data_IF_802750169327
#
_entry.id   IF_802750169327
#
_cell.length_a   1.000
_cell.length_b   1.000
_cell.length_c   1.000
_cell.angle_alpha   90.00
_cell.angle_beta   90.00
_cell.angle_gamma   90.00
#
_symmetry.space_group_name_H-M   'P 1'
#
loop_
_entity.id
_entity.type
_entity.pdbx_description
1 polymer ?
#
# COMPACT_ATOMS: atom_id res chain seq x y z
N UNK A 1 -19.26 -30.44 25.35
CA UNK A 1 -20.72 -30.09 23.97
C UNK A 1 -19.77 -29.09 23.29
N UNK A 2 -18.56 -29.68 21.99
CA UNK A 2 -17.78 -29.23 21.11
C UNK A 2 -18.20 -28.51 19.95
N UNK A 3 -19.43 -27.87 19.99
CA UNK A 3 -19.66 -27.18 18.92
C UNK A 3 -18.99 -26.31 18.33
N UNK A 4 -18.01 -25.67 19.15
CA UNK A 4 -17.09 -24.53 18.60
C UNK A 4 -15.97 -25.10 17.14
N UNK A 5 -15.63 -26.19 17.98
CA UNK A 5 -14.50 -26.98 16.70
C UNK A 5 -15.00 -27.55 15.34
N UNK A 6 -16.30 -28.20 15.29
CA UNK A 6 -16.94 -28.61 14.46
C UNK A 6 -17.34 -27.66 13.45
N UNK A 7 -17.32 -26.40 14.05
CA UNK A 7 -18.23 -25.45 12.58
C UNK A 7 -17.07 -24.84 12.27
N UNK A 8 -15.38 -24.89 12.90
CA UNK A 8 -14.74 -24.15 12.13
C UNK A 8 -13.58 -25.14 11.28
N UNK A 9 -14.30 -26.72 11.62
CA UNK A 9 -13.48 -27.52 10.81
C UNK A 9 -13.80 -27.60 9.48
N UNK A 10 -15.41 -27.30 9.06
CA UNK A 10 -16.47 -27.14 8.09
C UNK A 10 -16.31 -25.90 7.27
N UNK A 11 -15.99 -24.82 8.00
CA UNK A 11 -15.28 -23.46 7.37
C UNK A 11 -14.38 -23.62 6.29
N UNK A 12 -13.33 -24.00 7.13
CA UNK A 12 -11.82 -24.75 6.16
C UNK A 12 -11.89 -25.74 5.49
N UNK A 13 -13.12 -26.42 5.23
CA UNK A 13 -13.13 -27.19 4.44
C UNK A 13 -13.46 -26.90 3.20
N UNK A 14 -14.78 -25.98 3.60
CA UNK A 14 -15.56 -25.23 2.60
C UNK A 14 -14.48 -23.93 1.67
N UNK A 15 -14.11 -23.53 2.58
CA UNK A 15 -12.52 -22.38 2.10
C UNK A 15 -11.48 -23.19 0.96
N UNK A 16 -11.26 -24.16 1.68
CA UNK A 16 -10.25 -25.16 0.63
C UNK A 16 -11.02 -25.70 -0.85
N UNK A 17 -12.11 -26.21 -0.13
CA UNK A 17 -12.81 -26.28 -1.86
C UNK A 17 -13.12 -25.57 -2.71
N UNK A 18 -13.62 -24.03 -2.11
CA UNK A 18 -13.66 -23.15 -2.95
C UNK A 18 -12.60 -22.64 -3.53
N UNK A 19 -11.03 -22.85 -2.85
CA UNK A 19 -10.22 -22.18 -3.50
C UNK A 19 -9.67 -23.32 -4.48
N UNK A 20 -9.43 -24.75 -4.67
CA UNK A 20 -8.73 -25.64 -5.15
C UNK A 20 -9.91 -25.34 -6.45
N UNK A 21 -11.30 -25.05 -6.65
CA UNK A 21 -12.08 -25.39 -7.85
C UNK A 21 -11.63 -23.65 -8.31
N UNK A 22 -11.04 -22.23 -7.83
CA UNK A 22 -10.23 -21.07 -8.31
C UNK A 22 -9.14 -21.71 -8.99
N UNK A 23 -8.90 -22.65 -8.32
CA UNK A 23 -6.71 -22.45 -8.76
C UNK A 23 -7.41 -23.50 -10.10
N UNK A 24 -8.47 -24.57 -10.46
CA UNK A 24 -8.34 -24.93 -11.25
C UNK A 24 -9.24 -24.36 -12.50
N UNK A 25 -9.59 -22.95 -12.12
CA UNK A 25 -10.16 -21.87 -12.76
C UNK A 25 -8.64 -21.27 -13.93
N UNK A 26 -8.24 -20.90 -12.64
CA UNK A 26 -6.56 -20.51 -13.23
C UNK A 26 -5.65 -20.55 -13.75
N UNK A 27 -5.98 -22.31 -14.05
CA UNK A 27 -5.22 -22.80 -15.45
C UNK A 27 -5.81 -23.37 -16.50
N UNK A 28 -7.15 -22.83 -16.60
CA UNK A 28 -7.57 -22.37 -17.91
C UNK A 28 -6.90 -21.31 -19.09
N UNK A 29 -7.35 -21.61 -20.38
CA UNK A 29 -6.38 -21.10 -20.91
C UNK A 29 -6.64 -19.49 -20.88
N UNK A 30 -8.04 -19.16 -20.84
CA UNK A 30 -8.19 -17.78 -20.84
C UNK A 30 -8.07 -17.42 -19.47
N UNK A 31 -8.12 -17.73 -18.44
CA UNK A 31 -7.44 -17.28 -17.28
C UNK A 31 -6.56 -17.49 -16.64
N UNK A 32 -5.29 -18.52 -17.52
CA UNK A 32 -3.93 -18.65 -16.92
C UNK A 32 -3.53 -17.86 -16.21
N UNK A 33 -2.66 -17.78 -14.87
CA UNK A 33 -1.83 -16.97 -13.89
C UNK A 33 -0.57 -17.38 -14.43
N UNK A 34 -0.05 -16.81 -15.37
CA UNK A 34 1.66 -17.52 -15.58
C UNK A 34 1.98 -16.79 -14.50
N UNK A 35 3.60 -17.56 -14.11
CA UNK A 35 4.57 -16.78 -12.93
C UNK A 35 4.04 -17.13 -11.59
N UNK A 36 3.52 -17.89 -11.12
CA UNK A 36 3.38 -18.37 -10.14
C UNK A 36 2.98 -19.92 -9.62
N UNK A 37 4.09 -20.76 -9.14
CA UNK A 37 4.61 -22.29 -9.08
C UNK A 37 3.51 -22.48 -8.38
N UNK A 38 2.55 -22.59 -7.26
CA UNK A 38 1.74 -22.41 -6.46
C UNK A 38 0.53 -21.55 -6.38
N UNK A 39 -0.45 -22.18 -7.42
CA UNK A 39 -1.56 -21.75 -7.68
C UNK A 39 -2.41 -21.40 -6.25
N UNK A 40 -2.55 -22.67 -6.00
CA UNK A 40 -3.31 -22.76 -4.62
C UNK A 40 -2.81 -22.35 -3.65
N UNK A 41 -1.69 -22.16 -3.38
CA UNK A 41 -1.04 -21.69 -1.90
C UNK A 41 -1.04 -20.12 -2.36
N UNK A 42 -0.98 -19.11 -3.61
CA UNK A 42 -0.56 -17.60 -3.92
C UNK A 42 -2.26 -17.72 -3.52
N UNK A 43 -3.53 -18.37 -3.71
CA UNK A 43 -4.88 -17.86 -3.73
C UNK A 43 -5.15 -17.68 -1.89
N UNK A 44 -4.92 -18.91 -1.77
CA UNK A 44 -5.14 -19.09 -0.29
C UNK A 44 -4.12 -17.29 0.81
N UNK A 45 -3.11 -16.93 0.15
CA UNK A 45 -2.40 -16.38 0.70
C UNK A 45 -2.70 -14.62 0.13
N UNK A 46 -3.46 -14.62 -1.12
CA UNK A 46 -3.96 -13.71 -1.51
C UNK A 46 -5.85 -13.41 -0.82
N UNK A 47 -6.19 -14.23 -0.46
CA UNK A 47 -7.91 -14.08 0.15
C UNK A 47 -7.60 -14.20 1.49
N UNK A 48 -6.24 -14.90 2.19
CA UNK A 48 -6.65 -14.78 3.83
C UNK A 48 -7.21 -13.97 4.75
N UNK A 49 -7.23 -12.74 4.23
CA UNK A 49 -8.15 -12.02 5.03
C UNK A 49 -9.35 -11.12 5.06
N UNK A 50 -10.32 -12.22 3.55
CA UNK A 50 -11.31 -12.24 3.13
C UNK A 50 -12.42 -12.81 4.36
N UNK A 51 -13.75 -12.70 4.32
CA UNK A 51 -14.33 -13.30 5.12
C UNK A 51 -14.94 -14.92 4.45
N UNK A 52 -14.82 -15.95 4.61
CA UNK A 52 -15.45 -16.92 3.77
C UNK A 52 -16.60 -16.50 3.07
N UNK A 53 -17.68 -16.19 3.82
CA UNK A 53 -19.33 -15.66 3.29
C UNK A 53 -18.85 -14.68 2.17
N UNK A 54 -17.59 -13.79 1.75
CA UNK A 54 -17.67 -12.95 0.75
C UNK A 54 -17.34 -13.64 -0.35
N UNK A 55 -16.00 -14.44 -0.19
CA UNK A 55 -15.47 -15.11 -0.93
C UNK A 55 -16.21 -16.36 -1.82
N UNK A 56 -16.90 -17.27 -0.79
CA UNK A 56 -18.56 -18.04 -0.84
C UNK A 56 -19.47 -17.25 -2.41
N UNK A 57 -19.99 -16.11 -2.41
CA UNK A 57 -20.19 -15.39 -2.68
C UNK A 57 -19.97 -14.87 -3.71
N UNK A 58 -18.78 -14.48 -3.79
CA UNK A 58 -17.88 -14.49 -5.09
C UNK A 58 -17.63 -15.74 -6.00
N UNK A 59 -17.84 -16.74 -5.99
CA UNK A 59 -16.91 -17.35 -6.27
C UNK A 59 -15.87 -18.20 -6.77
N UNK A 60 -16.06 -19.04 -7.36
CA UNK A 60 -14.31 -19.57 -7.73
C UNK A 60 -13.74 -19.08 -9.33
N UNK A 61 -14.47 -18.50 -9.88
CA UNK A 61 -14.75 -18.07 -11.15
C UNK A 61 -13.97 -16.55 -11.08
N UNK A 62 -14.44 -15.39 -10.50
CA UNK A 62 -14.31 -14.48 -9.92
C UNK A 62 -13.30 -14.06 -9.45
N UNK A 63 -13.06 -15.00 -8.31
CA UNK A 63 -11.63 -14.98 -7.51
C UNK A 63 -10.74 -15.41 -8.30
N UNK A 64 -10.84 -16.54 -8.84
CA UNK A 64 -9.47 -16.89 -10.17
C UNK A 64 -9.27 -15.51 -11.12
N UNK A 65 -9.93 -14.67 -11.31
CA UNK A 65 -10.36 -13.54 -12.89
C UNK A 65 -9.70 -12.42 -12.04
N UNK A 66 -9.65 -11.80 -10.87
CA UNK A 66 -9.48 -11.27 -9.52
C UNK A 66 -8.07 -11.27 -9.75
N UNK A 67 -7.69 -11.83 -9.22
CA UNK A 67 -6.22 -12.98 -8.57
C UNK A 67 -5.26 -13.01 -10.45
N UNK A 68 -5.86 -13.33 -11.11
CA UNK A 68 -4.95 -13.24 -12.77
C UNK A 68 -5.05 -12.24 -12.85
N UNK A 69 -5.80 -11.12 -13.25
CA UNK A 69 -5.95 -9.15 -13.54
C UNK A 69 -4.72 -8.95 -12.20
N UNK A 70 -4.53 -9.28 -11.72
CA UNK A 70 -3.73 -8.51 -10.30
C UNK A 70 -2.52 -9.04 -10.59
N UNK A 71 -1.80 -10.64 -11.06
CA UNK A 71 -0.91 -11.27 -11.15
C UNK A 71 -0.43 -10.43 -12.56
N UNK A 72 -1.20 -10.05 -13.79
CA UNK A 72 -1.03 -9.58 -15.01
C UNK A 72 -0.51 -8.22 -14.88
N UNK A 73 -0.97 -7.46 -13.36
CA UNK A 73 -0.45 -6.24 -13.51
C UNK A 73 1.07 -6.06 -12.45
N UNK A 74 0.80 -7.03 -11.85
CA UNK A 74 2.15 -7.36 -11.89
C UNK A 74 3.34 -7.82 -12.13
N UNK A 75 3.27 -8.70 -13.29
CA UNK A 75 4.44 -9.50 -14.20
C UNK A 75 5.65 -8.62 -14.34
N UNK A 76 5.43 -6.55 -14.04
CA UNK A 76 6.95 -6.21 -14.39
C UNK A 76 6.75 -5.05 -13.43
N UNK A 77 7.18 -4.73 -12.74
CA UNK A 77 7.43 -4.23 -11.68
C UNK A 77 8.69 -3.54 -11.26
N UNK A 78 9.62 -2.66 -12.22
CA UNK A 78 11.00 -1.95 -11.59
C UNK A 78 10.70 -1.75 -10.07
N UNK A 79 11.72 -2.25 -9.30
CA UNK A 79 11.92 -1.70 -7.86
C UNK A 79 11.96 -0.40 -7.52
N UNK A 80 11.27 -0.30 -6.60
CA UNK A 80 10.91 1.94 -5.80
C UNK A 80 9.90 1.91 -6.30
N UNK A 81 9.17 1.20 -7.62
CA UNK A 81 7.98 1.68 -8.16
C UNK A 81 6.82 1.12 -7.80
N UNK A 82 5.54 2.21 -7.56
CA UNK A 82 4.50 1.59 -7.30
C UNK A 82 3.57 1.26 -8.73
N UNK A 83 3.10 0.19 -9.10
CA UNK A 83 1.76 0.43 -9.95
C UNK A 83 0.52 0.49 -9.50
N UNK A 84 -0.10 1.18 -10.35
CA UNK A 84 -1.33 1.67 -10.07
C UNK A 84 -2.38 1.24 -11.30
N UNK A 85 -3.63 0.58 -11.25
CA UNK A 85 -4.23 0.66 -12.28
C UNK A 85 -5.99 0.90 -11.88
N UNK A 86 -6.41 1.67 -12.66
CA UNK A 86 -8.50 2.19 -11.88
C UNK A 86 -8.92 1.84 -13.55
N UNK A 87 -9.96 0.76 -13.22
CA UNK A 87 -10.69 -0.08 -14.26
C UNK A 87 -11.84 0.33 -13.85
N UNK A 88 -12.92 0.89 -15.01
CA UNK A 88 -14.09 1.10 -14.81
C UNK A 88 -14.74 -0.27 -15.17
N UNK A 89 -15.73 -1.06 -14.45
CA UNK A 89 -16.67 -2.87 -15.04
C UNK A 89 -15.08 -3.62 -14.67
N UNK A 90 -15.19 -4.26 -13.77
CA UNK A 90 -14.56 -5.20 -13.54
C UNK A 90 -14.55 -6.62 -13.92
N UNK A 91 -14.04 -7.80 -14.48
CA UNK A 91 -14.56 -8.94 -15.27
C UNK A 91 -15.50 -9.61 -15.11
N UNK A 92 -15.89 -9.00 -13.51
CA UNK A 92 -16.97 -9.62 -12.81
C UNK A 92 -18.43 -9.17 -12.96
N UNK A 93 -18.49 -7.85 -13.77
CA UNK A 93 -19.61 -6.39 -13.75
C UNK A 93 -20.56 -6.65 -14.71
N UNK A 94 -20.57 -8.26 -15.34
CA UNK A 94 -22.21 -8.29 -16.30
C UNK A 94 -23.25 -8.05 -15.66
N UNK A 95 -23.50 -7.62 -14.34
CA UNK A 95 -24.79 -7.18 -13.95
C UNK A 95 -24.82 -6.09 -13.00
N UNK A 96 -23.60 -5.25 -13.06
CA UNK A 96 -23.60 -4.14 -12.29
C UNK A 96 -22.18 -3.02 -12.70
N UNK A 97 -22.88 -2.30 -13.73
CA UNK A 97 -22.53 -1.71 -14.93
C UNK A 97 -21.82 -0.32 -14.06
N UNK A 98 -21.91 0.15 -12.92
CA UNK A 98 -21.25 0.89 -11.81
C UNK A 98 -19.86 0.18 -10.71
N UNK A 99 -19.93 -0.62 -11.13
CA UNK A 99 -18.64 -1.15 -10.49
C UNK A 99 -16.86 -1.02 -10.84
N UNK A 100 -16.10 -0.55 -10.25
CA UNK A 100 -14.90 -0.86 -10.71
C UNK A 100 -13.81 -1.05 -9.68
N UNK A 101 -12.49 -0.98 -10.32
CA UNK A 101 -11.69 -1.59 -9.53
C UNK A 101 -10.15 -0.34 -9.60
N UNK A 102 -9.63 -1.02 -8.34
CA UNK A 102 -8.32 0.09 -8.12
C UNK A 102 -7.41 -0.92 -7.79
N UNK A 103 -6.32 -1.41 -8.45
CA UNK A 103 -5.32 -2.64 -8.35
C UNK A 103 -3.93 -1.83 -8.08
N UNK A 104 -2.87 -2.16 -7.29
CA UNK A 104 -2.01 -1.55 -6.64
C UNK A 104 -1.01 -2.55 -6.30
N UNK A 105 0.15 -2.51 -7.02
CA UNK A 105 1.24 -3.75 -6.54
C UNK A 105 2.51 -2.57 -6.38
N UNK A 106 3.12 -2.45 -5.15
CA UNK A 106 4.11 -1.44 -4.39
C UNK A 106 4.85 -2.41 -3.51
N UNK A 107 6.16 -1.82 -3.32
CA UNK A 107 6.53 -2.15 -1.90
C UNK A 107 5.70 -2.68 -0.53
N UNK A 108 6.29 -3.62 0.93
CA UNK A 108 5.31 -3.43 1.46
C UNK A 108 6.14 -2.14 2.08
N UNK A 109 5.15 -1.33 2.79
CA UNK A 109 5.10 -0.65 3.95
C UNK A 109 4.30 0.18 4.77
N UNK A 110 4.32 0.74 5.53
CA UNK A 110 3.16 1.14 6.38
C UNK A 110 2.56 1.91 6.17
N UNK A 111 1.44 2.24 6.35
CA UNK A 111 -0.07 3.07 5.57
C UNK A 111 -0.41 3.73 4.49
N UNK A 112 -0.13 2.04 3.64
CA UNK A 112 -0.73 2.02 2.52
C UNK A 112 -2.09 2.30 1.96
N UNK A 113 -3.02 1.12 2.63
CA UNK A 113 -4.22 1.24 3.04
C UNK A 113 -5.08 2.23 3.32
N UNK A 114 -4.03 3.17 4.69
CA UNK A 114 -5.00 4.30 5.05
C UNK A 114 -4.96 5.24 3.92
N UNK A 115 -3.90 5.79 3.22
CA UNK A 115 -3.38 6.81 2.55
C UNK A 115 -4.65 6.66 1.19
N UNK A 116 -4.71 5.31 0.71
CA UNK A 116 -5.39 4.62 -0.57
C UNK A 116 -6.62 5.22 -0.28
N UNK A 117 -7.38 4.64 0.66
CA UNK A 117 -8.85 4.76 1.33
C UNK A 117 -9.15 6.54 1.58
N UNK A 118 -8.35 7.08 2.07
CA UNK A 118 -8.26 8.62 2.56
C UNK A 118 -8.36 9.46 0.56
N UNK A 119 -7.96 9.06 -0.13
CA UNK A 119 -7.66 9.43 -1.56
C UNK A 119 -8.80 8.99 -2.17
N UNK A 120 -9.43 7.81 -1.74
CA UNK A 120 -10.12 7.28 -2.85
C UNK A 120 -12.02 8.20 -2.25
N UNK A 121 -11.86 8.61 -0.53
CA UNK A 121 -12.98 9.20 -0.02
C UNK A 121 -12.53 10.68 -0.39
N UNK A 122 -11.56 11.15 -0.67
CA UNK A 122 -11.47 12.57 -1.23
C UNK A 122 -12.18 13.09 -2.95
N UNK A 123 -11.94 11.55 -3.54
CA UNK A 123 -12.85 11.34 -4.96
C UNK A 123 -14.44 11.39 -4.63
N UNK A 124 -14.68 11.22 -3.56
CA UNK A 124 -15.99 10.80 -3.55
C UNK A 124 -16.60 9.52 -3.75
N UNK A 125 -15.69 8.78 -3.73
CA UNK A 125 -15.97 7.23 -4.03
C UNK A 125 -16.13 6.48 -2.76
N UNK A 126 -17.13 5.26 -2.53
CA UNK A 126 -16.76 4.30 -1.31
C UNK A 126 -16.16 3.04 -2.16
N UNK A 127 -15.53 2.28 -0.81
CA UNK A 127 -14.99 1.05 -1.26
C UNK A 127 -16.06 0.26 -0.85
N UNK A 128 -16.54 -1.20 -1.63
CA UNK A 128 -17.06 -2.03 -1.23
C UNK A 128 -15.88 -3.20 -0.56
N UNK A 129 -14.83 -3.92 -1.42
CA UNK A 129 -14.21 -4.67 -0.55
C UNK A 129 -12.78 -4.34 -1.26
N UNK A 130 -11.61 -4.77 0.29
CA UNK A 130 -10.39 -4.59 0.64
C UNK A 130 -10.00 -5.69 0.50
N UNK A 131 -8.96 -6.40 -0.32
CA UNK A 131 -8.37 -7.00 -0.31
C UNK A 131 -6.70 -6.55 -0.63
N UNK A 132 -6.04 -6.92 0.28
CA UNK A 132 -4.69 -6.54 0.48
C UNK A 132 -3.66 -7.29 1.39
N UNK A 133 -3.38 -8.52 0.54
CA UNK A 133 -2.07 -9.06 0.90
C UNK A 133 -0.86 -8.64 1.00
N UNK A 134 -0.01 -9.14 1.74
CA UNK A 134 1.56 -8.76 1.84
C UNK A 134 2.28 -10.24 1.39
N UNK A 135 2.73 -10.15 0.50
CA UNK A 135 3.23 -11.20 -0.30
C UNK A 135 5.13 -11.03 -0.62
N UNK A 136 5.48 -12.45 -0.19
CA UNK A 136 6.95 -12.62 -0.78
C UNK A 136 6.71 -13.06 -2.28
N UNK A 137 7.62 -12.10 -3.11
CA UNK A 137 7.49 -12.28 -4.19
C UNK A 137 9.27 -12.64 -4.93
N UNK A 138 9.74 -13.50 -5.94
CA UNK A 138 11.11 -13.24 -6.68
C UNK A 138 10.59 -12.51 -7.79
N UNK A 139 11.63 -11.30 -8.04
CA UNK A 139 11.89 -10.48 -9.31
C UNK A 139 13.47 -10.58 -9.80
N UNK A 140 12.82 -10.97 -11.07
CA UNK A 140 14.69 -10.44 -11.73
C UNK A 140 14.92 -8.84 -11.37
N UNK A 141 16.47 -8.56 -12.18
CA UNK A 141 16.44 -7.16 -12.09
C UNK A 141 16.19 -6.33 -13.15
N UNK A 142 15.17 -6.25 -14.22
CA UNK A 142 14.52 -5.77 -14.71
C UNK A 142 12.97 -5.31 -13.94
N UNK A 143 12.82 -5.94 -13.03
CA UNK A 143 11.17 -6.30 -12.18
C UNK A 143 10.69 -6.89 -12.71
N UNK A 144 10.57 -8.12 -13.81
CA UNK A 144 10.16 -8.81 -14.28
C UNK A 144 9.58 -10.08 -12.97
N UNK A 145 8.48 -10.72 -12.49
CA UNK A 145 7.81 -11.44 -11.72
C UNK A 145 8.03 -12.70 -12.33
N UNK A 146 9.20 -13.96 -11.51
CA UNK A 146 9.27 -14.70 -11.67
C UNK A 146 8.52 -15.73 -10.86
N UNK A 147 8.03 -15.44 -9.54
CA UNK A 147 7.11 -16.39 -8.64
C UNK A 147 6.58 -15.63 -7.71
N UNK A 148 5.71 -16.02 -6.61
CA UNK A 148 5.16 -15.52 -5.78
C UNK A 148 5.03 -16.96 -4.95
N UNK A 149 6.04 -16.43 -3.60
CA UNK A 149 6.39 -17.33 -2.96
C UNK A 149 5.30 -17.74 -2.04
N UNK A 150 4.29 -16.43 -1.43
CA UNK A 150 3.86 -16.74 -0.37
C UNK A 150 3.24 -15.45 0.39
N UNK A 151 2.51 -15.70 1.51
CA UNK A 151 2.40 -14.86 2.13
C UNK A 151 3.21 -14.09 2.78
N UNK A 152 3.83 -12.92 3.62
CA UNK A 152 4.91 -12.15 4.28
C UNK A 152 4.55 -12.57 5.53
N UNK A 153 5.77 -13.54 6.29
CA UNK A 153 6.02 -13.91 7.62
C UNK A 153 7.23 -13.26 7.84
N UNK A 154 6.78 -13.02 9.48
CA UNK A 154 7.63 -11.79 10.22
C UNK A 154 8.84 -13.02 10.27
N UNK A 155 10.12 -12.56 10.09
CA UNK A 155 11.43 -13.35 10.37
C UNK A 155 11.70 -14.31 9.50
N UNK A 156 11.31 -14.44 8.38
CA UNK A 156 11.19 -15.43 7.66
C UNK A 156 11.19 -14.49 5.85
N UNK A 157 12.41 -14.38 5.58
CA UNK A 157 12.93 -13.79 4.13
C UNK A 157 13.92 -13.87 3.83
N UNK A 158 13.84 -14.58 2.60
CA UNK A 158 14.92 -15.47 1.95
C UNK A 158 15.46 -14.63 1.21
N UNK A 159 17.16 -14.40 0.86
CA UNK A 159 17.74 -13.29 0.15
C UNK A 159 17.85 -13.02 -1.09
N UNK A 160 16.43 -13.14 -1.97
CA UNK A 160 15.92 -13.14 -3.22
C UNK A 160 14.88 -12.36 -3.24
N UNK A 161 14.03 -12.69 -1.70
CA UNK A 161 12.72 -12.24 -2.31
C UNK A 161 12.21 -11.13 -1.64
N UNK A 162 11.47 -10.15 -1.85
CA UNK A 162 10.68 -9.00 -1.94
C UNK A 162 9.33 -9.29 -1.63
N UNK A 163 9.15 -8.45 -0.27
CA UNK A 163 8.14 -8.13 0.36
C UNK A 163 7.31 -7.32 -0.65
N UNK A 164 6.33 -7.65 -1.19
CA UNK A 164 5.24 -6.66 -1.40
C UNK A 164 3.61 -6.19 -1.28
N UNK A 165 3.06 -5.37 -0.89
CA UNK A 165 1.89 -5.36 -0.73
C UNK A 165 0.82 -4.85 -2.12
N UNK A 166 0.11 -6.10 -2.51
CA UNK A 166 -0.88 -5.89 -3.46
C UNK A 166 -2.43 -5.76 -2.90
N UNK A 167 -2.77 -4.13 -3.47
CA UNK A 167 -3.92 -3.84 -2.54
C UNK A 167 -5.16 -3.54 -4.15
N UNK A 168 -6.21 -4.50 -4.01
CA UNK A 168 -7.04 -4.71 -4.51
C UNK A 168 -8.56 -4.31 -4.07
N UNK A 169 -9.07 -2.81 -4.89
CA UNK A 169 -10.22 -2.10 -4.13
C UNK A 169 -11.43 -2.24 -5.39
N UNK A 170 -12.57 -2.50 -4.95
CA UNK A 170 -13.95 -2.33 -5.67
C UNK A 170 -14.46 -0.94 -5.40
N UNK A 171 -14.87 -0.14 -5.98
CA UNK A 171 -14.62 1.15 -6.25
C UNK A 171 -16.52 1.13 -6.65
N UNK A 172 -17.29 2.38 -6.16
CA UNK A 172 -18.51 2.60 -6.74
C UNK A 172 -18.41 4.03 -7.94
N UNK A 173 -18.14 3.39 -9.11
CA UNK A 173 -18.43 4.48 -10.43
C UNK A 173 -19.18 5.21 -10.91
N UNK A 174 -20.22 5.09 -10.09
CA UNK A 174 -21.75 5.57 -10.46
C UNK A 174 -21.62 7.62 -10.24
N UNK A 175 -20.81 7.87 -9.30
CA UNK A 175 -20.73 9.46 -9.37
C UNK A 175 -19.86 9.84 -10.17
N UNK A 176 -19.44 9.46 -11.59
CA UNK A 176 -18.97 10.05 -12.77
C UNK A 176 -17.28 10.53 -12.54
N UNK A 177 -16.42 9.83 -11.66
CA UNK A 177 -15.24 10.06 -11.28
C UNK A 177 -14.40 10.23 -12.77
N UNK A 178 -13.12 11.14 -12.86
CA UNK A 178 -12.26 10.72 -14.06
C UNK A 178 -11.09 9.63 -13.42
N UNK A 179 -11.33 8.23 -13.71
CA UNK A 179 -10.80 7.23 -13.46
C UNK A 179 -8.78 7.53 -13.94
N UNK A 180 -8.66 8.26 -14.81
CA UNK A 180 -7.22 8.71 -15.26
C UNK A 180 -6.99 10.02 -13.78
N UNK A 181 -7.52 10.64 -13.43
CA UNK A 181 -6.87 11.27 -12.63
C UNK A 181 -6.70 10.73 -10.73
N UNK A 182 -8.23 10.21 -10.61
CA UNK A 182 -7.98 9.05 -9.84
C UNK A 182 -6.50 8.23 -9.78
N UNK A 183 -6.15 7.86 -10.93
CA UNK A 183 -4.95 6.83 -10.81
C UNK A 183 -3.67 7.75 -10.80
N UNK A 184 -4.12 9.03 -11.45
CA UNK A 184 -2.66 10.08 -10.92
C UNK A 184 -2.47 10.37 -9.72
N UNK A 185 -3.70 10.68 -8.79
CA UNK A 185 -3.72 11.17 -7.87
C UNK A 185 -3.35 9.96 -7.03
N UNK A 186 -3.87 8.92 -7.00
CA UNK A 186 -3.03 7.39 -6.00
C UNK A 186 -1.41 7.21 -6.43
N UNK A 187 -1.14 7.71 -7.69
CA UNK A 187 0.58 7.53 -7.70
C UNK A 187 0.77 8.39 -6.96
N UNK A 188 0.67 9.82 -7.14
CA UNK A 188 1.16 11.13 -6.55
C UNK A 188 1.19 10.64 -4.50
N UNK A 189 0.28 10.28 -4.30
CA UNK A 189 0.06 9.84 -2.79
C UNK A 189 0.78 8.57 -2.34
N UNK A 190 0.74 7.27 -3.24
CA UNK A 190 2.34 6.70 -2.81
C UNK A 190 3.62 6.86 -3.04
N UNK A 191 3.62 7.66 -3.86
CA UNK A 191 5.10 8.70 -3.90
C UNK A 191 5.63 9.51 -2.52
N UNK A 192 3.91 10.05 -1.97
CA UNK A 192 4.69 10.56 -1.00
C UNK A 192 4.79 9.71 0.02
N UNK A 193 3.88 8.82 0.51
CA UNK A 193 3.87 7.95 1.55
C UNK A 193 5.83 7.24 1.46
N UNK A 194 5.72 6.50 0.03
CA UNK A 194 7.32 6.30 0.18
C UNK A 194 8.32 7.06 0.67
N UNK A 195 7.94 8.23 0.42
CA UNK A 195 8.82 9.29 0.67
C UNK A 195 8.70 9.83 2.39
N UNK A 196 7.76 9.27 2.81
CA UNK A 196 7.53 10.09 4.03
C UNK A 196 8.19 8.89 5.12
N UNK A 197 8.23 7.18 4.69
CA UNK A 197 8.53 6.24 4.85
C UNK A 197 10.38 5.79 5.15
N UNK A 198 10.80 5.65 3.61
CA UNK A 198 12.10 6.09 3.62
C UNK A 198 13.04 7.39 4.84
N UNK A 199 12.52 8.14 4.45
CA UNK A 199 13.14 9.30 5.18
C UNK A 199 12.81 9.61 6.61
N UNK A 200 11.67 8.41 7.67
CA UNK A 200 11.23 8.69 8.82
C UNK A 200 12.82 8.59 9.77
N UNK A 201 13.79 8.24 9.84
CA UNK A 201 14.61 7.72 10.50
C UNK A 201 15.62 9.09 10.22
N UNK A 202 15.98 9.67 9.17
CA UNK A 202 16.62 10.84 9.19
C UNK A 202 15.74 12.34 9.91
N UNK A 203 14.35 12.40 9.46
CA UNK A 203 13.39 13.14 10.12
C UNK A 203 13.26 13.00 11.54
N UNK A 204 13.51 11.79 12.26
CA UNK A 204 13.59 11.64 13.56
C UNK A 204 14.79 11.96 14.33
N UNK A 205 15.91 11.82 13.26
CA UNK A 205 17.07 12.21 13.85
C UNK A 205 17.23 13.94 14.05
N UNK A 206 16.56 14.90 12.94
CA UNK A 206 16.34 15.95 12.96
C UNK A 206 15.50 16.63 14.02
N UNK A 207 14.67 15.71 14.60
CA UNK A 207 14.16 16.42 15.75
C UNK A 207 15.00 16.03 16.45
N UNK A 208 15.69 15.18 16.96
CA UNK A 208 16.75 15.27 18.48
C UNK A 208 17.88 16.02 18.13
N UNK A 209 18.97 16.20 16.54
CA UNK A 209 19.75 17.13 16.73
C UNK A 209 19.15 18.63 16.81
N UNK A 210 17.87 18.69 16.58
CA UNK A 210 17.17 20.35 17.04
C UNK A 210 17.26 20.39 18.82
N UNK A 211 16.53 19.09 19.62
CA UNK A 211 16.64 18.56 20.56
C UNK A 211 18.16 19.49 21.40
N UNK A 212 19.04 18.42 20.75
CA UNK A 212 20.90 18.64 21.26
C UNK A 212 21.42 20.43 20.90
N UNK A 213 20.87 20.80 19.72
CA UNK A 213 21.09 22.43 19.40
C UNK A 213 20.57 23.08 20.20
N UNK A 214 19.30 23.04 20.82
CA UNK A 214 18.74 23.67 21.27
C UNK A 214 19.36 23.89 23.16
N UNK A 215 19.89 22.86 23.46
CA UNK A 215 20.32 23.06 24.84
C UNK A 215 22.23 23.53 24.61
N UNK A 216 22.55 23.41 23.84
CA UNK A 216 23.69 24.27 23.78
C UNK A 216 23.71 25.83 22.87
N UNK A 217 22.94 25.88 22.14
CA UNK A 217 22.89 27.31 21.54
C UNK A 217 21.56 28.12 21.81
N UNK A 218 22.03 29.57 22.50
CA UNK A 218 21.00 30.49 22.62
C UNK A 218 20.52 30.39 24.16
N UNK A 219 19.19 31.24 24.13
CA UNK A 219 18.95 31.42 25.40
C UNK A 219 17.80 30.05 25.39
N UNK A 220 18.51 29.74 26.89
CA UNK A 220 18.17 28.29 27.50
C UNK A 220 16.17 27.79 27.14
N UNK A 221 15.78 26.75 26.13
CA UNK A 221 14.59 26.98 26.14
C UNK A 221 13.99 25.90 27.07
N UNK A 222 13.29 26.20 27.87
CA UNK A 222 12.34 25.00 28.68
C UNK A 222 12.45 23.70 28.03
N UNK A 223 13.05 23.24 29.51
CA UNK A 223 13.15 21.75 29.64
C UNK A 223 11.82 20.79 28.62
N UNK A 224 11.16 21.20 29.15
CA UNK A 224 9.63 20.68 28.27
C UNK A 224 10.05 20.31 26.41
N UNK A 225 10.71 21.44 26.21
CA UNK A 225 10.24 21.05 24.50
C UNK A 225 11.87 20.52 23.98
N UNK A 226 12.61 20.78 24.73
CA UNK A 226 13.85 19.65 23.91
C UNK A 226 13.22 18.17 24.58
N UNK A 227 12.24 17.74 25.72
CA UNK A 227 11.63 16.10 26.14
C UNK A 227 10.79 16.10 25.10
N UNK A 228 10.17 17.24 24.59
CA UNK A 228 8.83 17.09 23.59
C UNK A 228 9.40 16.52 21.99
N UNK A 229 10.70 17.25 21.50
CA UNK A 229 11.11 16.93 20.65
C UNK A 229 12.11 15.46 20.88
N UNK A 230 12.48 14.72 21.48
CA UNK A 230 12.98 13.42 21.70
C UNK A 230 11.77 12.71 22.10
N UNK A 231 10.89 12.90 23.00
CA UNK A 231 9.83 11.78 22.57
C UNK A 231 9.06 11.57 21.53
N UNK A 232 8.50 13.14 20.88
CA UNK A 232 8.37 12.53 19.00
C UNK A 232 9.46 12.00 18.03
N UNK A 233 10.41 12.06 18.28
CA UNK A 233 11.62 11.24 18.05
C UNK A 233 11.66 9.80 18.22
N UNK A 234 10.69 9.33 19.33
CA UNK A 234 11.25 8.28 19.90
C UNK A 234 9.39 7.27 19.61
N UNK A 235 9.08 7.40 18.68
CA UNK A 235 8.11 6.58 18.25
C UNK A 235 6.71 6.83 17.98
N UNK A 236 6.52 8.23 18.88
CA UNK A 236 5.50 8.85 19.45
C UNK A 236 4.63 9.88 18.58
N UNK A 237 5.35 9.83 17.41
CA UNK A 237 4.72 10.55 16.23
C UNK A 237 5.02 10.39 14.75
N UNK A 238 4.49 10.42 13.87
CA UNK A 238 4.83 10.37 12.92
C UNK A 238 4.91 11.18 11.17
N UNK A 239 6.58 11.36 11.60
CA UNK A 239 6.83 12.47 10.59
C UNK A 239 6.61 12.05 9.42
N UNK A 240 5.88 13.33 8.86
CA UNK A 240 5.42 13.23 7.30
C UNK A 240 6.54 14.22 6.71
N UNK A 241 7.51 15.33 6.59
CA UNK A 241 7.77 15.72 6.85
C UNK A 241 9.08 16.55 7.01
N UNK A 242 10.11 17.37 6.64
CA UNK A 242 10.43 18.51 7.19
C UNK A 242 11.51 19.23 6.38
N UNK A 243 11.57 20.12 6.77
CA UNK A 243 12.68 21.22 5.87
C UNK A 243 13.08 22.57 7.10
N UNK A 244 14.11 22.66 6.58
CA UNK A 244 14.59 24.19 7.22
C UNK A 244 14.44 25.74 6.26
N UNK A 245 14.46 26.33 7.22
CA UNK A 245 14.08 27.57 6.48
C UNK A 245 14.97 29.06 7.31
N UNK A 246 15.52 29.51 6.57
CA UNK A 246 16.28 30.75 7.19
C UNK A 246 14.98 32.11 7.14
N UNK A 247 15.65 32.76 8.10
CA UNK A 247 14.54 33.98 8.63
C UNK A 247 15.45 35.11 8.03
N UNK A 248 14.73 35.59 6.96
CA UNK A 248 15.17 36.72 5.88
C UNK A 248 14.64 38.30 6.39
N UNK A 249 15.34 39.34 6.32
CA UNK A 249 14.71 40.59 6.01
C UNK A 249 14.62 40.84 4.27
N UNK A 250 12.78 40.69 4.51
CA UNK A 250 12.29 40.83 2.60
C UNK A 250 11.54 42.34 2.76
N UNK A 251 11.49 42.54 1.26
CA UNK A 251 11.02 43.96 1.17
C UNK A 251 9.44 44.54 2.22
N UNK A 252 8.84 43.27 2.40
CA UNK A 252 7.61 43.17 2.91
C UNK A 252 7.88 42.85 4.51
N UNK A 253 8.85 42.94 5.15
CA UNK A 253 9.39 42.31 6.29
C UNK A 253 9.91 41.00 6.60
N UNK A 254 9.86 40.65 7.52
CA UNK A 254 10.15 39.27 7.49
C UNK A 254 10.13 37.84 7.05
N UNK A 255 10.83 37.29 5.99
CA UNK A 255 10.42 35.77 4.71
C UNK A 255 11.04 34.59 5.39
N UNK A 256 10.41 33.87 5.28
CA UNK A 256 10.99 32.50 5.39
C UNK A 256 11.52 32.00 4.11
N UNK A 257 12.55 31.55 4.27
CA UNK A 257 13.24 30.83 2.84
C UNK A 257 13.83 29.86 3.34
N UNK A 258 13.56 28.78 2.33
CA UNK A 258 13.56 27.15 2.36
C UNK A 258 15.16 27.15 2.40
N UNK A 259 15.77 26.30 2.82
CA UNK A 259 17.32 25.71 2.67
C UNK A 259 17.38 25.04 1.71
N UNK A 260 17.98 25.02 1.06
CA UNK A 260 17.75 23.91 -0.28
C UNK A 260 18.78 22.68 0.50
N UNK A 261 18.16 21.25 -0.22
CA UNK A 261 18.47 20.19 0.36
C UNK A 261 18.43 19.62 1.49
N UNK A 262 17.36 20.89 2.57
CA UNK A 262 17.06 20.15 3.23
C UNK A 262 15.50 19.37 3.69
N UNK A 263 14.84 19.67 2.88
CA UNK A 263 13.53 18.44 2.28
C UNK A 263 13.63 16.90 2.88
N UNK A 264 13.24 16.61 3.66
CA UNK A 264 12.93 15.33 3.39
C UNK A 264 10.95 15.04 3.60
N UNK A 265 10.95 13.40 3.30
CA UNK A 265 9.66 13.09 3.27
C UNK A 265 8.59 13.80 2.15
N UNK A 266 7.44 14.15 2.35
CA UNK A 266 6.63 14.93 1.27
C UNK A 266 6.86 16.28 1.02
N UNK A 267 7.95 16.91 1.94
CA UNK A 267 8.84 18.11 1.29
C UNK A 267 10.42 17.96 0.66
N UNK A 268 10.31 16.12 0.34
CA UNK A 268 11.72 16.12 -0.18
C UNK A 268 12.41 16.94 -1.86
N UNK A 269 10.84 17.27 -2.16
CA UNK A 269 10.68 18.22 -3.40
C UNK A 269 10.16 19.12 -3.38
N UNK A 270 11.21 20.24 -4.07
CA UNK A 270 10.90 21.73 -4.00
C UNK A 270 9.95 21.78 -5.23
N UNK A 271 8.25 21.88 -4.56
CA UNK A 271 7.21 22.38 -5.55
C UNK A 271 7.61 23.45 -6.24
N UNK A 272 8.16 23.86 -7.17
CA UNK A 272 8.16 25.52 -7.81
C UNK A 272 6.60 25.41 -7.47
N UNK A 273 6.38 26.69 -7.12
CA UNK A 273 5.50 26.94 -6.95
C UNK A 273 5.11 27.84 -8.32
#
# INVERSE_FOLDING_TARGET
MDWGYEMADVADEELASLLDKAAGVAQAPDTAIAGVGDLRGFLDAYYRHMPLEELVAAGPSRLAGVAAEHVRLAAARPQGRALVQVSAGGMCSALEESRGSVDIVTDDMPFLVDSITMELTRHGLDSFHVIHPQLLVRRDITGTLWDVVGPLQEGKRGHDEIAESWTHIEIDTSAGVSLAELEKDLQRVLLDVRAAVEDYPKMAEAAVRLADRLETEGPRPPAETQALLRWLADNHFTFLGYREYDLVDGPQGMALVPVPGTGLGILRHDKRG
#
